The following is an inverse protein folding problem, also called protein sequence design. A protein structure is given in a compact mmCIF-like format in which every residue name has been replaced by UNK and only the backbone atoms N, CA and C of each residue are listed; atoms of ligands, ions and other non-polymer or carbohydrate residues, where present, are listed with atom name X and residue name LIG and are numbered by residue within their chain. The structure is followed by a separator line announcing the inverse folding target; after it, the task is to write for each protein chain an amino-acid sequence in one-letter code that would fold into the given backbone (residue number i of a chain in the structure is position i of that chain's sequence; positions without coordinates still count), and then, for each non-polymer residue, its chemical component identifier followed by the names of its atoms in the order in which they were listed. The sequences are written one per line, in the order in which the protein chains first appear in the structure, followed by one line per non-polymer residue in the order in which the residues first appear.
data_IF_583503531753
#
_entry.id   IF_583503531753
#
_cell.length_a   1.000
_cell.length_b   1.000
_cell.length_c   1.000
_cell.angle_alpha   90.00
_cell.angle_beta   90.00
_cell.angle_gamma   90.00
#
_symmetry.space_group_name_H-M   'P 1'
#
loop_
_entity.id
_entity.type
_entity.pdbx_description
1 polymer ?
#
# COMPACT_ATOMS: atom_id res chain seq x y z
N UNK A 1 -4.91 -15.64 -2.09
CA UNK A 1 -5.46 -13.68 -1.62
C UNK A 1 -4.65 -12.91 -1.91
N UNK A 2 -5.19 -11.66 -2.48
CA UNK A 2 -4.02 -10.64 -2.10
C UNK A 2 -4.61 -9.52 -0.89
N UNK A 3 -4.20 -9.37 -0.12
CA UNK A 3 -3.83 -8.12 1.42
C UNK A 3 -3.29 -7.32 1.04
N UNK A 4 -3.69 -6.06 1.32
CA UNK A 4 -2.61 -5.30 1.85
C UNK A 4 -3.02 -4.70 3.19
N UNK A 5 -3.15 -5.62 3.92
CA UNK A 5 -3.40 -5.07 5.41
C UNK A 5 -2.05 -4.68 6.25
N UNK A 6 -1.02 -5.19 5.85
CA UNK A 6 0.52 -5.02 5.73
C UNK A 6 0.50 -3.89 5.47
N UNK A 7 0.02 -2.64 4.84
CA UNK A 7 0.55 -1.42 4.18
C UNK A 7 -0.02 -0.45 5.32
N UNK A 8 -0.97 -0.39 6.17
CA UNK A 8 -1.89 0.14 6.81
C UNK A 8 -1.29 0.07 7.92
N UNK A 9 -0.60 -1.31 8.60
CA UNK A 9 0.30 -1.01 9.76
C UNK A 9 1.32 -0.47 9.59
N UNK A 10 1.59 -0.43 8.56
CA UNK A 10 2.87 0.40 8.23
C UNK A 10 2.68 2.00 7.95
N UNK A 11 1.63 2.40 7.31
CA UNK A 11 1.50 3.41 7.61
C UNK A 11 1.20 4.45 9.02
N UNK A 12 0.63 3.20 9.93
CA UNK A 12 0.22 3.76 11.42
C UNK A 12 1.96 3.81 11.59
N UNK A 13 2.75 2.92 11.71
CA UNK A 13 4.13 2.95 11.99
C UNK A 13 4.75 3.86 11.68
N UNK A 14 4.80 4.39 11.21
CA UNK A 14 5.45 5.83 10.35
C UNK A 14 4.91 7.01 10.30
N UNK A 15 3.74 7.08 10.97
CA UNK A 15 2.89 8.05 11.16
C UNK A 15 1.99 8.96 9.73
N UNK A 16 1.99 8.09 9.03
CA UNK A 16 2.06 8.28 7.65
C UNK A 16 0.17 8.40 7.26
N UNK A 17 -0.32 9.38 6.86
CA UNK A 17 -1.54 9.45 6.97
C UNK A 17 -2.24 9.05 4.89
N UNK A 18 -3.28 8.13 4.96
CA UNK A 18 -3.48 8.14 3.31
C UNK A 18 -4.11 9.54 2.69
N UNK A 19 -4.17 10.49 3.13
CA UNK A 19 -4.19 11.99 2.59
C UNK A 19 -2.86 12.44 2.53
N UNK A 20 -1.69 12.26 3.23
CA UNK A 20 -0.41 12.38 3.17
C UNK A 20 -0.02 11.60 1.93
N UNK A 21 -0.50 10.05 1.19
CA UNK A 21 0.23 9.41 0.34
C UNK A 21 -0.58 10.04 -0.63
N UNK A 22 -1.50 10.71 -0.61
CA UNK A 22 -2.11 11.69 -1.72
C UNK A 22 -1.52 12.53 -2.07
N UNK A 23 -1.31 13.85 -1.12
CA UNK A 23 -0.96 15.54 -1.32
C UNK A 23 -0.11 15.21 -1.28
N UNK A 24 1.27 14.66 -0.58
CA UNK A 24 2.38 14.99 -0.72
C UNK A 24 3.42 14.22 -1.48
N UNK A 25 3.27 12.95 -1.86
CA UNK A 25 3.50 11.69 -2.31
C UNK A 25 3.33 11.24 -3.45
N UNK A 26 1.89 11.82 -4.31
CA UNK A 26 1.45 11.77 -5.59
C UNK A 26 0.39 10.49 -5.71
N UNK A 27 0.15 9.75 -4.89
CA UNK A 27 -0.45 8.41 -4.81
C UNK A 27 -1.85 9.09 -5.49
N UNK A 28 -2.60 8.24 -6.29
CA UNK A 28 -4.39 8.67 -6.79
C UNK A 28 -4.91 7.88 -6.19
N UNK A 29 -6.03 8.80 -6.04
CA UNK A 29 -7.26 8.33 -5.32
C UNK A 29 -7.66 7.03 -6.06
N UNK A 30 -7.56 7.03 -6.94
CA UNK A 30 -8.21 5.49 -7.85
C UNK A 30 -7.12 4.46 -6.83
N UNK A 31 -5.56 4.13 -7.05
CA UNK A 31 -4.77 3.49 -6.42
C UNK A 31 -5.17 3.07 -5.12
N UNK A 32 -5.33 4.25 -4.16
CA UNK A 32 -5.45 4.47 -2.91
C UNK A 32 -7.14 3.38 -2.63
N UNK A 33 -8.03 3.93 -3.44
CA UNK A 33 -9.39 2.69 -3.45
C UNK A 33 -9.10 1.65 -3.80
N UNK A 34 -8.45 1.36 -4.58
CA UNK A 34 -7.85 -0.61 -4.93
C UNK A 34 -7.15 -0.75 -3.66
N UNK A 35 -6.64 -0.41 -3.58
CA UNK A 35 -5.38 -0.91 -2.29
C UNK A 35 -6.77 -1.28 -0.89
N UNK A 36 -7.49 -0.18 -0.31
CA UNK A 36 -8.39 -0.43 0.31
C UNK A 36 -9.14 -1.85 0.18
N UNK A 37 -9.55 -2.05 -1.11
CA UNK A 37 -10.98 -2.92 -1.58
C UNK A 37 -9.84 -4.46 -2.14
N UNK A 38 -8.16 -4.73 -1.54
CA UNK A 38 -7.87 -5.87 -2.20
C UNK A 38 -7.47 -6.18 -3.68
N UNK A 39 -7.75 -5.05 -4.45
CA UNK A 39 -7.73 -4.74 -5.57
C UNK A 39 -6.09 -5.34 -6.36
N UNK A 40 -6.49 -6.13 -7.21
CA UNK A 40 -4.53 -5.51 -8.00
C UNK A 40 -4.56 -4.23 -8.49
N UNK A 41 -2.93 -4.34 -7.80
CA UNK A 41 -1.87 -3.01 -8.45
C UNK A 41 -1.00 -3.43 -8.98
N UNK A 42 -0.19 -2.90 -10.08
CA UNK A 42 0.67 -3.35 -10.72
C UNK A 42 2.16 -3.34 -9.98
N UNK A 43 2.98 -3.74 -9.97
CA UNK A 43 4.20 -4.29 -9.23
C UNK A 43 4.73 -2.86 -9.51
N UNK A 44 4.87 -2.18 -9.91
CA UNK A 44 4.99 -0.15 -9.95
C UNK A 44 4.49 0.59 -8.74
N UNK A 45 3.60 -0.02 -8.84
CA UNK A 45 2.59 0.57 -7.85
C UNK A 45 3.19 0.41 -6.38
N UNK A 46 3.61 -0.82 -6.48
CA UNK A 46 3.88 -1.66 -4.81
C UNK A 46 5.32 -0.56 -4.76
N UNK A 47 5.86 -1.42 -6.18
CA UNK A 47 7.89 -0.36 -5.55
C UNK A 47 7.83 0.84 -5.60
N UNK A 48 6.76 1.97 -5.82
CA UNK A 48 6.83 3.21 -5.84
C UNK A 48 6.39 3.13 -4.20
N UNK A 49 5.27 2.37 -3.71
CA UNK A 49 5.19 2.37 -1.98
C UNK A 49 6.45 2.37 -1.33
N UNK A 50 6.73 1.52 -1.41
CA UNK A 50 7.96 0.50 -1.10
C UNK A 50 9.02 1.74 -0.80
N UNK A 51 9.38 2.22 -2.10
CA UNK A 51 9.94 3.78 -2.14
C UNK A 51 9.55 5.00 -1.09
N UNK A 52 8.54 5.38 -1.37
CA UNK A 52 7.56 6.31 0.03
C UNK A 52 8.21 6.20 0.85
N UNK A 53 7.53 4.67 1.40
CA UNK A 53 7.60 4.29 2.99
C UNK A 53 8.84 3.52 3.17
N UNK A 54 10.01 3.56 2.02
CA UNK A 54 11.37 2.94 2.89
C UNK A 54 11.71 1.70 3.29
N UNK A 55 10.45 0.57 2.94
CA UNK A 55 10.57 -0.50 3.29
C UNK A 55 10.17 -1.70 1.72
N UNK A 56 10.20 -2.85 2.58
CA UNK A 56 10.52 -3.79 1.81
C UNK A 56 8.96 -4.23 1.27
N UNK A 57 8.71 -5.20 0.45
CA UNK A 57 7.04 -5.62 -0.44
C UNK A 57 6.46 -6.37 0.45
N UNK A 58 6.67 -7.11 1.64
CA UNK A 58 6.24 -7.84 2.82
C UNK A 58 5.49 -6.40 3.52
N UNK A 59 5.99 -5.39 3.77
CA UNK A 59 5.17 -4.19 4.67
C UNK A 59 4.27 -3.40 3.95
N UNK A 60 3.80 -4.05 2.81
CA UNK A 60 2.82 -3.48 1.71
C UNK A 60 1.92 -4.38 1.46
N UNK A 61 2.38 -5.83 0.62
CA UNK A 61 1.24 -6.51 0.67
C UNK A 61 1.59 -8.31 0.83
N UNK A 62 0.51 -8.91 1.26
CA UNK A 62 0.54 -10.45 1.52
C UNK A 62 -0.39 -10.95 0.78
N UNK A 63 0.31 -12.35 0.38
CA UNK A 63 -0.62 -13.53 0.02
C UNK A 63 -1.12 -14.44 0.87
N UNK A 64 -2.46 -14.23 1.11
CA UNK A 64 -3.10 -15.22 1.82
C UNK A 64 -3.45 -16.27 1.00
N UNK A 65 -3.65 -17.72 2.21
CA UNK A 65 -4.21 -18.91 1.89
C UNK A 65 -5.70 -18.72 1.28
N UNK A 66 -6.04 -19.49 -0.07
CA UNK A 66 -7.20 -19.62 -0.59
C UNK A 66 -7.64 -20.86 0.15
N UNK A 67 -9.00 -20.56 0.92
CA UNK A 67 -9.56 -21.80 1.18
C UNK A 67 -10.65 -21.94 0.93
#
# INVERSE_FOLDING_TARGET
MISFAPLWKTLEKQNITQYQLINSYGVSTGTLDALRKNKSVTLNTVQDLCRILNCTITDVVEILPDN
#
